data_IF_409191885279
#
_entry.id   IF_409191885279
#
_cell.length_a   1.000
_cell.length_b   1.000
_cell.length_c   1.000
_cell.angle_alpha   90.00
_cell.angle_beta   90.00
_cell.angle_gamma   90.00
#
_symmetry.space_group_name_H-M   'P 1'
#
loop_
_entity.id
_entity.type
_entity.pdbx_description
1 polymer ?
#
# COMPACT_ATOMS: atom_id res chain seq x y z
N UNK A 1 -11.07 -14.89 3.64
CA UNK A 1 -10.02 -15.55 3.48
C UNK A 1 -8.43 -15.45 2.80
N UNK A 2 -7.55 -14.78 3.42
CA UNK A 2 -6.53 -14.61 2.11
C UNK A 2 -5.99 -16.12 1.99
N UNK A 3 -6.24 -17.26 2.43
CA UNK A 3 -5.80 -18.46 2.24
C UNK A 3 -5.98 -19.27 1.16
N UNK A 4 -7.12 -18.38 0.27
CA UNK A 4 -7.88 -18.87 -0.96
C UNK A 4 -7.66 -18.38 -2.16
N UNK A 5 -6.71 -17.24 -1.97
CA UNK A 5 -6.44 -16.44 -2.92
C UNK A 5 -7.54 -16.22 -3.93
N UNK A 6 -8.68 -15.49 -3.00
CA UNK A 6 -9.94 -15.13 -3.53
C UNK A 6 -10.44 -14.11 -2.66
N UNK A 7 -11.25 -12.96 -3.13
CA UNK A 7 -12.09 -12.16 -2.07
C UNK A 7 -13.34 -12.60 -1.98
N UNK A 8 -13.25 -12.93 -0.56
CA UNK A 8 -14.77 -13.29 -0.22
C UNK A 8 -15.83 -12.03 0.29
N UNK A 9 -16.90 -11.97 0.47
CA UNK A 9 -17.25 -11.08 0.82
C UNK A 9 -17.11 -10.49 2.41
N UNK A 10 -16.72 -8.86 2.42
CA UNK A 10 -16.30 -8.61 3.40
C UNK A 10 -17.21 -7.63 4.31
N UNK A 11 -16.87 -7.62 5.40
CA UNK A 11 -17.81 -6.58 6.69
C UNK A 11 -17.67 -5.35 5.82
N UNK A 12 -18.50 -4.49 6.13
CA UNK A 12 -18.15 -3.12 5.55
C UNK A 12 -17.24 -2.10 5.77
N UNK A 13 -16.54 -1.46 5.38
CA UNK A 13 -15.84 -0.61 6.17
C UNK A 13 -16.28 -0.03 7.47
N UNK A 14 -15.45 0.33 8.79
CA UNK A 14 -16.00 0.93 9.54
C UNK A 14 -16.08 2.62 9.33
N UNK A 15 -16.93 3.10 10.22
CA UNK A 15 -17.24 4.60 9.52
C UNK A 15 -15.81 5.22 9.47
N UNK A 16 -15.54 5.44 10.27
CA UNK A 16 -13.76 6.33 10.71
C UNK A 16 -13.03 6.18 9.61
N UNK A 17 -12.78 4.86 9.23
CA UNK A 17 -11.80 4.72 8.08
C UNK A 17 -12.63 5.03 6.68
N UNK A 18 -13.77 5.10 6.28
CA UNK A 18 -14.82 5.67 5.14
C UNK A 18 -14.78 7.23 5.33
N UNK A 19 -14.85 7.78 6.28
CA UNK A 19 -14.71 9.72 6.57
C UNK A 19 -13.20 9.66 5.82
N UNK A 20 -11.97 8.71 6.48
CA UNK A 20 -10.64 8.85 6.00
C UNK A 20 -10.47 8.53 4.45
N UNK A 21 -10.81 7.93 3.55
CA UNK A 21 -11.17 7.60 2.75
C UNK A 21 -11.30 8.84 1.65
N UNK A 22 -12.63 9.01 2.40
CA UNK A 22 -13.99 10.13 1.46
C UNK A 22 -12.59 11.57 1.24
N UNK A 23 -12.00 11.75 2.30
CA UNK A 23 -11.12 12.69 2.59
C UNK A 23 -9.96 12.70 1.65
N UNK A 24 -9.01 11.00 1.85
CA UNK A 24 -8.02 11.25 0.92
C UNK A 24 -7.80 10.98 -0.64
N UNK A 25 -8.82 9.98 -0.98
CA UNK A 25 -8.76 9.73 -2.39
C UNK A 25 -9.21 11.03 -3.16
N UNK A 26 -10.04 12.16 -2.98
CA UNK A 26 -9.86 13.32 -3.97
C UNK A 26 -8.25 13.75 -4.19
N UNK A 27 -7.33 13.80 -3.02
CA UNK A 27 -6.30 14.19 -3.10
C UNK A 27 -4.97 13.84 -3.80
N UNK A 28 -5.91 12.46 -4.62
CA UNK A 28 -4.50 11.65 -5.80
C UNK A 28 -5.49 11.74 -6.93
N UNK A 29 -6.84 12.37 -6.82
CA UNK A 29 -7.28 12.99 -7.91
C UNK A 29 -8.24 11.33 -8.75
N UNK A 30 -8.64 10.53 -7.20
CA UNK A 30 -9.46 9.42 -7.55
C UNK A 30 -10.90 9.64 -6.60
N UNK A 31 -11.51 8.43 -7.33
CA UNK A 31 -13.18 8.35 -6.89
C UNK A 31 -13.13 7.80 -5.42
N UNK A 32 -13.40 7.86 -4.22
CA UNK A 32 -13.54 6.97 -3.05
C UNK A 32 -14.11 5.70 -3.40
N UNK A 33 -15.44 5.94 -3.58
CA UNK A 33 -16.20 4.84 -3.75
C UNK A 33 -15.82 3.30 -4.14
N UNK A 34 -14.32 3.72 -5.40
CA UNK A 34 -13.30 3.08 -5.91
C UNK A 34 -12.23 1.72 -5.13
N UNK A 35 -12.29 2.67 -3.58
CA UNK A 35 -11.40 1.87 -3.25
C UNK A 35 -12.63 1.06 -1.57
N UNK A 36 -12.72 0.29 -2.19
CA UNK A 36 -13.43 -1.08 -1.48
C UNK A 36 -12.60 -2.08 -0.41
N UNK A 37 -11.39 -2.05 -0.42
CA UNK A 37 -10.83 -2.65 0.63
C UNK A 37 -9.67 -1.67 1.11
N UNK A 38 -9.61 -2.55 2.32
CA UNK A 38 -8.23 -1.91 3.40
C UNK A 38 -8.00 -2.57 3.93
N UNK A 39 -6.25 -1.79 4.11
CA UNK A 39 -5.59 -2.87 5.30
C UNK A 39 -4.82 -1.84 6.43
N UNK A 40 -5.02 -2.33 7.43
CA UNK A 40 -4.55 -1.53 8.83
C UNK A 40 -3.41 -2.56 9.24
N UNK A 41 -2.03 -1.66 9.06
CA UNK A 41 -1.04 -2.88 9.75
C UNK A 41 -0.08 -2.11 10.56
N UNK A 42 0.07 -2.17 12.00
CA UNK A 42 1.63 -2.32 12.85
C UNK A 42 2.82 -2.95 12.75
N UNK A 43 3.54 -2.19 12.29
CA UNK A 43 4.87 -2.97 11.87
C UNK A 43 5.90 -2.40 13.48
N UNK A 44 5.88 -3.67 14.32
CA UNK A 44 6.87 -3.71 15.44
C UNK A 44 8.31 -3.42 14.92
N UNK A 45 9.04 -3.09 16.09
CA UNK A 45 10.72 -2.69 15.69
C UNK A 45 11.15 -3.53 15.53
N UNK A 46 11.98 -3.29 14.14
CA UNK A 46 12.70 -4.68 13.47
C UNK A 46 11.73 -5.21 12.62
N UNK A 47 10.78 -5.35 11.62
CA UNK A 47 9.96 -5.54 11.19
C UNK A 47 10.00 -4.73 9.59
N UNK A 48 9.92 -5.52 8.62
CA UNK A 48 9.70 -4.83 7.53
C UNK A 48 9.02 -5.50 6.11
N UNK A 49 8.67 -5.22 5.16
CA UNK A 49 8.04 -5.73 4.15
C UNK A 49 8.92 -6.11 2.96
N UNK A 50 9.22 -7.73 2.74
CA UNK A 50 9.66 -8.51 1.75
C UNK A 50 9.25 -7.76 0.17
N UNK A 51 10.27 -8.24 -0.40
CA UNK A 51 10.40 -7.53 -1.71
C UNK A 51 9.08 -8.75 -2.72
N UNK A 52 7.47 -7.71 -3.20
CA UNK A 52 6.16 -8.53 -3.75
C UNK A 52 5.75 -7.15 -4.63
N UNK A 53 4.88 -7.85 -5.04
CA UNK A 53 3.87 -6.81 -5.64
C UNK A 53 2.61 -7.03 -4.89
N UNK A 54 1.52 -6.38 -4.76
CA UNK A 54 0.15 -6.35 -4.88
C UNK A 54 -0.75 -8.40 -4.95
N UNK A 55 -1.44 -8.73 -4.61
CA UNK A 55 -2.03 -9.44 -5.23
C UNK A 55 -2.92 -9.41 -6.44
N UNK A 56 -3.33 -10.10 -7.18
CA UNK A 56 -3.78 -9.78 -8.52
C UNK A 56 -5.63 -9.38 -8.45
N UNK A 57 -6.20 -9.76 -7.27
CA UNK A 57 -7.52 -8.86 -7.52
C UNK A 57 -7.56 -7.59 -6.80
N UNK A 58 -6.26 -7.31 -6.40
CA UNK A 58 -6.22 -5.70 -6.31
C UNK A 58 -5.75 -4.92 -7.80
N UNK A 59 -6.50 -3.63 -7.55
CA UNK A 59 -6.27 -2.96 -8.63
C UNK A 59 -4.67 -1.39 -8.06
N UNK A 60 -5.39 -0.40 -7.91
CA UNK A 60 -4.23 0.43 -7.30
C UNK A 60 -4.52 0.49 -6.09
N UNK A 61 -3.24 0.85 -5.63
CA UNK A 61 -3.15 1.02 -3.56
C UNK A 61 -2.84 2.29 -3.36
N UNK A 62 -3.69 2.88 -2.53
CA UNK A 62 -3.16 4.35 -2.24
C UNK A 62 -2.95 3.63 -0.48
N UNK A 63 -1.65 4.29 -0.13
CA UNK A 63 -1.31 4.17 0.81
C UNK A 63 -1.30 5.69 1.76
N UNK A 64 -1.31 5.41 3.32
CA UNK A 64 -1.18 6.32 4.38
C UNK A 64 0.30 6.09 4.95
N UNK A 65 1.45 6.36 4.71
CA UNK A 65 2.30 6.39 6.13
C UNK A 65 1.78 7.26 7.52
N UNK A 66 1.46 6.65 8.80
CA UNK A 66 1.43 7.39 9.64
C UNK A 66 2.39 7.53 10.89
N UNK A 67 3.14 6.83 11.33
CA UNK A 67 3.36 7.23 12.75
C UNK A 67 4.99 7.75 12.56
N UNK A 68 6.02 7.12 11.83
CA UNK A 68 7.63 6.63 11.96
C UNK A 68 7.71 6.88 10.18
N UNK A 69 8.83 7.61 9.51
CA UNK A 69 9.32 7.93 8.66
C UNK A 69 9.93 6.22 7.73
N UNK A 70 10.15 5.99 6.74
CA UNK A 70 10.42 4.97 5.63
C UNK A 70 11.03 4.99 4.63
N UNK A 71 11.32 4.38 4.07
CA UNK A 71 11.69 4.34 3.00
C UNK A 71 11.19 3.10 1.97
N UNK A 72 10.56 3.59 1.15
CA UNK A 72 9.49 2.63 -0.04
C UNK A 72 10.75 2.51 -0.68
N UNK A 73 11.22 1.09 -1.54
CA UNK A 73 11.99 0.84 -2.37
C UNK A 73 11.03 -0.11 -3.11
N UNK A 74 11.44 0.46 -4.69
CA UNK A 74 11.01 -0.16 -5.62
C UNK A 74 12.09 -0.62 -6.71
N UNK A 75 11.59 -1.90 -7.27
CA UNK A 75 12.52 -2.80 -8.13
C UNK A 75 12.09 -3.36 -9.48
N UNK A 76 12.65 -2.89 -10.48
CA UNK A 76 11.95 -3.53 -11.76
C UNK A 76 13.07 -4.60 -12.15
N UNK A 77 12.52 -5.97 -12.76
CA UNK A 77 13.24 -6.65 -13.07
C UNK A 77 13.39 -6.18 -14.73
N UNK A 78 14.66 -6.09 -14.66
CA UNK A 78 15.68 -6.03 -16.65
C UNK A 78 16.13 -7.44 -17.00
N UNK A 79 16.85 -6.91 -18.34
CA UNK A 79 17.80 -8.06 -18.86
C UNK A 79 19.17 -7.94 -17.89
N UNK A 80 19.57 -7.27 -17.22
CA UNK A 80 20.79 -7.58 -16.70
C UNK A 80 20.77 -7.82 -15.33
N UNK A 81 19.37 -7.71 -14.66
CA UNK A 81 19.42 -7.36 -13.11
C UNK A 81 18.14 -6.66 -12.91
N UNK A 82 18.19 -5.60 -12.16
CA UNK A 82 17.61 -4.56 -11.38
C UNK A 82 17.70 -3.08 -11.86
N UNK A 83 16.85 -2.62 -11.96
CA UNK A 83 16.12 -1.18 -11.87
C UNK A 83 15.70 -0.68 -10.62
N UNK A 84 15.99 -0.06 -10.27
CA UNK A 84 16.03 0.25 -8.40
C UNK A 84 15.72 1.56 -8.50
N UNK A 85 14.90 1.67 -7.47
CA UNK A 85 14.09 3.29 -7.07
C UNK A 85 13.88 2.67 -5.38
N UNK A 86 13.91 4.27 -5.00
CA UNK A 86 13.06 4.68 -3.49
C UNK A 86 12.81 6.03 -3.38
N UNK A 87 11.79 5.80 -2.63
CA UNK A 87 10.23 6.82 -1.91
C UNK A 87 10.53 6.98 -0.82
N UNK A 88 10.95 8.63 -0.28
CA UNK A 88 11.12 8.79 1.29
C UNK A 88 9.40 8.92 1.47
N UNK A 89 9.30 8.25 2.60
CA UNK A 89 7.70 8.19 3.00
C UNK A 89 7.23 8.95 4.56
N UNK A 90 7.70 10.45 4.78
CA UNK A 90 7.36 10.95 6.38
C UNK A 90 6.49 10.65 6.40
N UNK A 91 6.47 11.05 7.90
CA UNK A 91 4.75 10.69 8.51
C UNK A 91 3.88 11.18 8.21
N UNK A 92 2.68 10.83 8.34
CA UNK A 92 1.70 11.12 7.32
C UNK A 92 1.98 11.68 6.16
N UNK A 93 2.39 10.68 5.22
CA UNK A 93 2.21 10.93 3.78
C UNK A 93 1.60 9.81 3.20
N UNK A 94 1.21 10.62 2.07
CA UNK A 94 0.34 9.68 1.43
C UNK A 94 0.93 9.66 -0.16
N UNK A 95 0.68 8.27 -0.87
CA UNK A 95 1.24 7.51 -1.75
C UNK A 95 0.08 6.63 -2.59
N UNK A 96 0.23 6.88 -4.09
CA UNK A 96 -0.75 6.27 -4.63
C UNK A 96 0.70 5.29 -5.58
N UNK A 97 0.29 3.71 -5.75
CA UNK A 97 0.69 2.80 -6.50
C UNK A 97 -0.51 2.37 -7.42
N UNK A 98 -0.15 2.89 -9.07
CA UNK A 98 -1.12 2.82 -9.98
C UNK A 98 0.06 2.54 -11.62
N UNK A 99 -0.85 1.93 -12.69
CA UNK A 99 -0.16 2.19 -13.56
C UNK A 99 0.92 0.85 -13.54
N UNK A 100 1.98 1.11 -13.86
CA UNK A 100 3.06 0.37 -14.53
C UNK A 100 4.12 0.90 -12.97
N UNK A 101 3.88 1.44 -11.91
CA UNK A 101 4.56 1.05 -10.59
C UNK A 101 4.04 0.02 -9.92
N UNK A 102 2.85 -0.20 -10.05
CA UNK A 102 2.01 -1.07 -9.36
C UNK A 102 1.79 -2.48 -10.19
N UNK A 103 1.79 -2.46 -11.41
CA UNK A 103 1.71 -4.06 -12.31
C UNK A 103 3.04 -4.08 -12.19
N UNK A 104 4.25 -3.71 -12.96
CA UNK A 104 5.51 -4.54 -13.17
C UNK A 104 6.75 -4.07 -11.89
N UNK A 105 6.75 -2.95 -11.36
CA UNK A 105 7.60 -3.18 -9.89
C UNK A 105 7.34 -3.98 -8.50
N UNK A 106 8.00 -4.51 -8.27
CA UNK A 106 7.76 -4.76 -6.72
C UNK A 106 8.35 -3.76 -5.90
N UNK A 107 8.13 -3.73 -4.32
CA UNK A 107 8.16 -2.89 -3.35
C UNK A 107 8.61 -3.55 -2.39
N UNK A 108 8.84 -3.00 -1.26
CA UNK A 108 9.58 -3.28 0.06
C UNK A 108 9.66 -2.26 0.73
N UNK A 109 10.05 -2.54 2.41
CA UNK A 109 10.44 -2.00 2.57
C UNK A 109 11.51 -2.60 4.11
N UNK A 110 13.16 -1.96 3.99
CA UNK A 110 13.84 -2.90 4.78
C UNK A 110 13.36 -2.40 6.57
N UNK A 111 13.70 -3.55 7.52
CA UNK A 111 13.14 -3.92 8.74
C UNK A 111 14.02 -2.31 9.47
N UNK A 112 13.65 -1.49 10.10
CA UNK A 112 14.13 -0.32 10.87
C UNK A 112 13.71 -0.65 12.50
N UNK A 113 14.04 -0.03 13.22
CA UNK A 113 13.71 -0.07 14.59
C UNK A 113 12.93 0.66 15.24
N UNK A 114 11.53 1.33 14.93
CA UNK A 114 10.69 1.95 15.32
C UNK A 114 9.46 1.24 14.76
N UNK A 115 8.01 1.39 15.62
CA UNK A 115 7.15 1.29 15.29
C UNK A 115 6.32 2.04 14.06
N UNK A 116 6.06 1.28 13.40
CA UNK A 116 5.28 2.09 12.28
C UNK A 116 3.47 1.40 11.68
N UNK A 117 3.23 2.40 11.38
CA UNK A 117 1.90 2.25 11.33
C UNK A 117 1.24 3.03 9.92
N UNK A 118 0.20 2.18 9.32
CA UNK A 118 0.09 2.65 7.80
C UNK A 118 -1.35 1.71 7.28
N UNK A 119 -1.87 2.85 7.31
CA UNK A 119 -3.05 2.61 6.33
C UNK A 119 -3.24 2.17 4.36
N UNK A 120 -3.64 1.13 4.29
CA UNK A 120 -3.77 1.32 2.52
C UNK A 120 -5.01 1.32 2.06
N UNK A 121 -5.50 1.80 1.62
CA UNK A 121 -6.39 1.09 0.26
C UNK A 121 -6.37 0.43 -0.86
N UNK A 122 -7.78 -0.32 -1.32
CA UNK A 122 -7.18 -0.65 -2.86
C UNK A 122 -8.09 -0.91 -3.43
N UNK A 123 -8.46 -0.55 -4.73
CA UNK A 123 -9.66 -0.99 -5.89
C UNK A 123 -9.05 -2.25 -6.11
N UNK A 124 -10.52 -2.86 -6.51
CA UNK A 124 -10.36 -3.85 -6.89
C UNK A 124 -10.48 -4.46 -8.49
N UNK A 125 -9.49 -5.00 -8.93
CA UNK A 125 -10.01 -5.61 -10.27
C UNK A 125 -11.10 -6.33 -11.16
#
# INVERSE_FOLDING_TARGET
DFSRHRLDEAPPLPKWLVEARDKLTPQVGRDPAAFAAALLIRYDPGAGICWHRDRPPYGEVLGLSLSAACTLRLRRRTVTGFERRSVELPPRSLYLLSGEVRSDWQHSIAPFDLTRRSITLRTLR
#
